data_IF_806949963143
#
_entry.id   IF_806949963143
#
_cell.length_a   1.000
_cell.length_b   1.000
_cell.length_c   1.000
_cell.angle_alpha   90.00
_cell.angle_beta   90.00
_cell.angle_gamma   90.00
#
_symmetry.space_group_name_H-M   'P 1'
#
loop_
_entity.id
_entity.type
_entity.pdbx_description
1 polymer ?
#
# COMPACT_ATOMS: atom_id res chain seq x y z
N UNK A 1 -9.90 24.80 -0.04
CA UNK A 1 -8.57 25.90 0.58
C UNK A 1 -7.27 25.34 0.22
N UNK A 2 -7.64 26.58 -1.09
CA UNK A 2 -6.48 27.10 -2.39
C UNK A 2 -5.30 27.55 -2.28
N UNK A 3 -5.06 27.56 -1.08
CA UNK A 3 -4.01 28.78 -0.62
C UNK A 3 -2.68 27.80 -0.82
N UNK A 4 -1.92 28.46 -1.75
CA UNK A 4 -0.66 27.81 -1.68
C UNK A 4 0.09 28.23 -0.17
N UNK A 5 0.83 27.30 -0.14
CA UNK A 5 1.64 27.19 1.17
C UNK A 5 3.15 27.40 0.81
N UNK A 6 3.98 28.97 1.11
CA UNK A 6 5.51 28.06 0.97
C UNK A 6 6.73 27.77 1.89
N UNK A 7 6.95 26.91 1.19
CA UNK A 7 7.50 25.95 2.55
C UNK A 7 9.18 26.64 3.26
N UNK A 8 9.52 27.41 2.23
CA UNK A 8 10.96 28.29 2.90
C UNK A 8 11.90 27.57 3.40
N UNK A 9 12.18 26.02 3.29
CA UNK A 9 13.08 25.40 4.13
C UNK A 9 12.32 25.27 5.82
N UNK A 10 11.96 26.19 6.22
CA UNK A 10 11.73 25.93 7.82
C UNK A 10 10.39 25.82 8.24
N UNK A 11 9.44 25.21 7.23
CA UNK A 11 7.89 24.58 7.80
C UNK A 11 8.20 22.86 6.88
N UNK A 12 7.95 22.38 7.70
CA UNK A 12 8.24 20.72 6.82
C UNK A 12 6.52 20.19 6.56
N UNK A 13 6.40 20.04 5.64
CA UNK A 13 4.97 20.13 5.11
C UNK A 13 4.21 18.79 6.07
N UNK A 14 5.07 17.35 6.28
CA UNK A 14 3.37 16.63 7.17
C UNK A 14 3.49 17.12 8.31
N UNK A 15 4.09 18.39 9.04
CA UNK A 15 3.77 19.11 10.16
C UNK A 15 2.62 19.57 9.83
N UNK A 16 2.51 20.35 8.63
CA UNK A 16 0.87 21.19 8.23
C UNK A 16 -0.01 19.84 7.66
N UNK A 17 0.24 19.68 7.09
CA UNK A 17 -0.81 17.87 6.97
C UNK A 17 -1.26 17.32 8.33
N UNK A 18 -0.74 16.81 9.13
CA UNK A 18 -0.94 16.60 10.77
C UNK A 18 -1.63 17.49 11.05
N UNK A 19 -1.27 18.62 11.22
CA UNK A 19 -1.87 20.23 12.15
C UNK A 19 -3.78 20.09 11.28
N UNK A 20 -3.52 20.27 9.80
CA UNK A 20 -5.03 20.35 9.65
C UNK A 20 -6.22 19.21 9.76
N UNK A 21 -5.59 18.05 9.54
CA UNK A 21 -5.92 16.96 9.72
C UNK A 21 -6.66 16.64 11.28
N UNK A 22 -5.71 17.28 12.18
CA UNK A 22 -6.37 17.62 13.65
C UNK A 22 -7.23 18.72 13.75
N UNK A 23 -7.14 19.72 13.19
CA UNK A 23 -8.05 20.64 12.78
C UNK A 23 -9.14 20.49 12.26
N UNK A 24 -9.77 19.72 11.55
CA UNK A 24 -10.93 19.03 10.50
C UNK A 24 -11.63 18.32 11.62
N UNK A 25 -10.82 17.22 12.31
CA UNK A 25 -11.37 16.45 13.36
C UNK A 25 -12.00 17.54 14.15
N UNK A 26 -11.43 18.66 14.59
CA UNK A 26 -12.12 18.87 15.81
C UNK A 26 -13.36 20.27 15.44
N UNK A 27 -12.83 20.48 14.28
CA UNK A 27 -14.40 21.49 13.59
C UNK A 27 -15.46 20.47 12.93
N UNK A 28 -14.99 19.61 12.68
CA UNK A 28 -16.13 18.68 12.66
C UNK A 28 -17.00 17.43 13.12
N UNK A 29 -16.32 17.57 15.00
CA UNK A 29 -16.51 16.11 15.84
C UNK A 29 -17.90 16.20 15.97
N UNK A 30 -18.65 16.80 15.74
CA UNK A 30 -20.15 16.73 15.96
C UNK A 30 -21.13 16.25 14.65
N UNK A 31 -20.19 15.99 13.57
CA UNK A 31 -20.74 15.65 12.21
C UNK A 31 -20.37 14.18 11.94
N UNK A 32 -20.76 13.37 10.93
CA UNK A 32 -20.41 12.21 10.42
C UNK A 32 -18.83 12.78 9.48
N UNK A 33 -18.13 12.23 9.42
CA UNK A 33 -16.89 13.02 8.37
C UNK A 33 -16.51 11.59 8.09
N UNK A 34 -15.31 11.96 6.85
CA UNK A 34 -14.47 11.25 6.04
C UNK A 34 -13.17 12.11 5.84
N UNK A 35 -11.88 11.48 6.59
CA UNK A 35 -10.72 11.84 6.44
C UNK A 35 -10.03 11.43 5.50
N UNK A 36 -9.05 11.55 4.37
CA UNK A 36 -8.08 11.08 3.85
C UNK A 36 -6.88 11.68 4.33
N UNK A 37 -6.18 10.81 4.99
CA UNK A 37 -4.92 11.66 5.38
C UNK A 37 -3.96 10.80 4.41
N UNK A 38 -2.67 11.60 3.89
CA UNK A 38 -1.93 10.95 3.14
C UNK A 38 -0.99 11.88 3.11
N UNK A 39 0.27 11.09 4.06
CA UNK A 39 1.16 11.84 4.21
C UNK A 39 2.46 11.10 3.29
N UNK A 40 3.09 12.14 3.05
CA UNK A 40 4.25 11.71 2.04
C UNK A 40 5.15 10.78 2.12
N UNK A 41 5.68 10.66 3.71
CA UNK A 41 6.91 9.92 4.20
C UNK A 41 6.60 8.70 4.57
N UNK A 42 7.11 7.73 4.37
CA UNK A 42 8.88 7.56 4.30
C UNK A 42 9.32 7.77 2.86
N UNK A 43 8.62 7.83 1.60
CA UNK A 43 8.78 8.33 0.77
C UNK A 43 10.13 9.17 0.16
N UNK A 44 11.05 8.72 -0.37
CA UNK A 44 11.81 10.05 -0.59
C UNK A 44 11.23 11.20 -1.76
N UNK A 45 11.91 12.37 -1.35
CA UNK A 45 13.49 12.76 -0.91
C UNK A 45 13.27 12.25 0.59
N UNK A 46 13.97 11.51 0.94
CA UNK A 46 14.78 10.96 2.82
C UNK A 46 15.31 12.32 3.18
N UNK A 47 13.75 13.22 3.91
CA UNK A 47 14.28 14.12 4.50
C UNK A 47 13.80 14.48 5.50
N UNK A 48 14.14 14.95 6.76
CA UNK A 48 13.03 15.23 7.72
C UNK A 48 13.75 16.09 9.04
N UNK A 49 12.91 16.45 9.98
CA UNK A 49 13.34 17.64 10.71
C UNK A 49 14.62 17.05 11.76
N UNK A 50 15.47 17.90 11.93
CA UNK A 50 16.61 17.56 12.55
C UNK A 50 16.41 16.94 13.97
N UNK A 51 14.95 16.94 14.50
CA UNK A 51 14.67 17.08 16.21
C UNK A 51 14.37 15.45 16.40
N UNK A 52 13.38 14.96 14.68
CA UNK A 52 13.41 13.85 15.00
C UNK A 52 14.26 12.46 13.84
N UNK A 53 15.34 13.04 13.49
CA UNK A 53 16.48 12.54 13.07
C UNK A 53 17.74 12.05 14.23
N UNK A 54 17.78 12.97 15.27
CA UNK A 54 18.54 13.02 16.22
C UNK A 54 18.41 11.28 17.41
N UNK A 55 17.13 11.08 17.55
CA UNK A 55 16.61 9.47 18.02
C UNK A 55 17.84 8.45 17.01
N UNK A 56 18.61 8.64 16.36
CA UNK A 56 19.22 7.72 15.13
C UNK A 56 20.21 7.59 14.40
N UNK A 57 20.59 8.95 15.48
CA UNK A 57 21.81 9.44 14.90
C UNK A 57 22.92 8.61 15.27
N UNK A 58 24.32 8.26 14.51
CA UNK A 58 25.18 7.42 14.46
C UNK A 58 24.47 5.95 15.00
N UNK A 59 23.18 5.24 15.10
CA UNK A 59 23.00 4.34 15.42
C UNK A 59 23.06 2.71 14.25
N UNK A 60 23.14 3.66 12.73
CA UNK A 60 23.70 2.92 12.11
C UNK A 60 24.86 2.81 11.39
N UNK A 61 25.32 1.87 10.88
CA UNK A 61 26.61 1.94 9.55
C UNK A 61 25.95 2.68 7.98
N UNK A 62 26.33 3.72 7.91
CA UNK A 62 25.71 4.85 6.61
C UNK A 62 26.37 4.60 5.32
N UNK A 63 26.12 4.30 4.38
CA UNK A 63 25.97 4.25 3.03
C UNK A 63 25.10 5.42 2.58
N UNK A 64 26.22 6.83 2.34
CA UNK A 64 25.73 8.12 2.03
C UNK A 64 25.47 7.85 0.80
N UNK A 65 23.98 8.22 0.23
CA UNK A 65 23.25 8.84 -0.89
C UNK A 65 23.70 9.75 -1.72
N UNK A 66 24.49 9.45 -3.17
CA UNK A 66 25.07 10.83 -3.74
C UNK A 66 24.34 12.14 -4.28
N UNK A 67 22.79 11.39 -4.70
CA UNK A 67 21.87 11.82 -5.18
C UNK A 67 21.83 11.54 -6.81
N UNK A 68 20.59 11.34 -7.02
CA UNK A 68 20.69 10.55 -8.61
C UNK A 68 18.90 10.44 -8.84
N UNK A 69 18.55 11.73 -9.29
CA UNK A 69 16.70 11.96 -9.45
C UNK A 69 16.33 12.44 -8.02
N UNK A 70 16.78 12.43 -7.13
CA UNK A 70 16.64 12.53 -5.69
C UNK A 70 17.75 12.85 -4.93
N UNK A 71 17.24 14.39 -4.19
CA UNK A 71 18.01 14.71 -3.07
C UNK A 71 19.29 14.11 -2.33
N UNK A 72 20.33 14.19 -2.11
CA UNK A 72 21.76 13.67 -1.75
C UNK A 72 20.97 13.86 -0.27
N UNK A 73 21.45 12.17 0.59
CA UNK A 73 21.61 12.48 1.93
C UNK A 73 22.68 11.67 2.32
N UNK A 74 23.16 12.09 3.55
CA UNK A 74 24.50 11.68 4.09
C UNK A 74 24.38 10.57 5.03
N UNK A 75 22.76 10.09 5.52
CA UNK A 75 22.80 9.23 6.66
C UNK A 75 20.95 8.43 6.15
N UNK A 76 20.97 8.32 5.07
CA UNK A 76 19.54 7.66 4.49
C UNK A 76 18.92 6.47 5.37
N UNK A 77 19.61 5.64 6.15
CA UNK A 77 19.20 4.78 6.85
C UNK A 77 18.82 5.25 8.33
N UNK A 78 19.56 6.07 8.89
CA UNK A 78 18.78 7.28 10.13
C UNK A 78 17.78 7.87 9.95
N UNK A 79 17.56 8.28 8.44
CA UNK A 79 16.46 9.67 8.46
C UNK A 79 15.31 8.28 7.70
N UNK A 80 15.53 7.20 7.08
CA UNK A 80 14.18 6.51 6.38
C UNK A 80 13.46 6.26 7.98
N UNK A 81 14.62 5.69 9.23
CA UNK A 81 14.03 5.53 10.67
C UNK A 81 12.62 6.20 11.34
N UNK A 82 13.77 7.55 10.95
CA UNK A 82 13.03 8.74 11.99
C UNK A 82 11.87 8.90 11.04
N UNK A 83 11.81 8.90 10.09
CA UNK A 83 10.74 9.25 9.34
C UNK A 83 9.42 7.79 9.35
N UNK A 84 9.78 7.06 9.44
CA UNK A 84 8.71 5.90 9.81
C UNK A 84 8.55 5.75 11.32
N UNK A 85 9.32 6.50 12.21
CA UNK A 85 9.19 6.37 13.42
C UNK A 85 7.63 8.31 13.65
N UNK A 86 8.12 8.73 12.91
CA UNK A 86 7.54 10.53 12.68
C UNK A 86 6.24 10.09 11.75
N UNK A 87 5.96 9.08 11.28
CA UNK A 87 4.80 8.78 11.02
C UNK A 87 3.59 8.19 12.19
N UNK A 88 4.47 6.92 12.22
CA UNK A 88 3.49 6.33 13.25
C UNK A 88 3.30 7.24 14.71
N UNK A 89 4.31 8.24 14.94
CA UNK A 89 3.51 8.97 15.94
C UNK A 89 2.65 9.98 15.91
N UNK A 90 2.73 9.91 14.54
CA UNK A 90 1.59 10.95 13.94
C UNK A 90 0.19 10.23 14.06
N UNK A 91 0.33 9.14 13.55
CA UNK A 91 -0.90 8.11 13.62
C UNK A 91 -1.26 7.93 14.94
N UNK A 92 -0.78 8.16 15.98
CA UNK A 92 -0.59 7.97 17.90
C UNK A 92 -1.44 9.24 18.13
N UNK A 93 -1.05 10.11 17.35
CA UNK A 93 -1.54 11.89 17.93
C UNK A 93 -2.98 11.80 16.96
N UNK A 94 -3.21 11.42 15.97
CA UNK A 94 -4.35 11.07 15.39
C UNK A 94 -5.44 10.54 16.37
N UNK A 95 -5.26 9.37 16.79
CA UNK A 95 -5.50 8.53 17.28
C UNK A 95 -6.00 9.18 18.96
N UNK A 96 -5.25 10.02 19.59
CA UNK A 96 -5.60 10.45 20.60
C UNK A 96 -6.39 11.75 20.60
N UNK A 97 -6.08 12.37 19.62
CA UNK A 97 -7.23 13.61 19.00
C UNK A 97 -8.81 12.57 18.89
N UNK A 98 -8.80 11.89 18.16
CA UNK A 98 -10.32 10.50 18.65
C UNK A 98 -10.87 10.44 19.74
N UNK A 99 -9.62 9.99 20.70
CA UNK A 99 -10.24 9.62 22.18
C UNK A 99 -10.70 10.72 23.13
N UNK A 100 -9.57 11.93 22.56
CA UNK A 100 -9.88 13.33 23.54
C UNK A 100 -11.41 13.69 23.42
N UNK A 101 -11.99 13.67 22.27
CA UNK A 101 -12.99 14.10 21.51
C UNK A 101 -14.34 12.74 21.99
N UNK A 102 -14.28 11.63 22.12
CA UNK A 102 -14.96 10.59 22.59
C UNK A 102 -15.67 10.07 21.29
N UNK A 103 -14.78 10.16 19.98
CA UNK A 103 -15.00 9.63 18.78
C UNK A 103 -14.76 8.61 18.49
N UNK A 104 -13.21 7.87 19.02
CA UNK A 104 -12.80 6.85 18.96
C UNK A 104 -13.65 5.49 18.44
N UNK A 105 -14.12 5.35 19.38
CA UNK A 105 -15.23 4.12 19.76
C UNK A 105 -16.43 3.86 18.38
N UNK A 106 -16.60 5.20 17.50
CA UNK A 106 -17.19 5.11 16.40
C UNK A 106 -16.79 5.68 15.34
N UNK A 107 -15.44 5.27 15.38
CA UNK A 107 -14.71 5.85 14.05
C UNK A 107 -13.59 4.94 13.63
N UNK A 108 -14.19 4.45 12.14
CA UNK A 108 -12.93 3.58 11.73
C UNK A 108 -11.80 3.92 11.15
N UNK A 109 -10.85 3.49 11.40
CA UNK A 109 -9.33 3.59 11.32
C UNK A 109 -8.78 2.55 10.54
N UNK A 110 -8.38 3.39 9.49
CA UNK A 110 -7.46 2.43 8.31
C UNK A 110 -6.16 2.98 8.03
N UNK A 111 -5.22 1.97 8.58
CA UNK A 111 -4.01 2.31 7.79
C UNK A 111 -3.51 1.65 6.98
N UNK A 112 -2.73 2.28 5.40
CA UNK A 112 -2.12 1.25 5.08
C UNK A 112 -1.19 2.15 3.92
N UNK A 113 -0.67 1.39 2.97
CA UNK A 113 0.28 2.37 1.97
C UNK A 113 -0.36 1.97 0.64
N UNK A 114 0.22 2.79 -0.47
CA UNK A 114 -0.48 2.56 -1.81
C UNK A 114 0.71 1.67 -2.35
N UNK A 115 1.53 1.33 -2.07
CA UNK A 115 2.76 0.24 -2.69
C UNK A 115 3.24 0.18 -1.54
N UNK A 116 4.04 -1.99 -1.87
CA UNK A 116 5.34 -1.98 -1.34
C UNK A 116 6.56 -1.08 -0.97
N UNK A 117 7.38 -1.71 -0.05
CA UNK A 117 8.72 -0.33 0.32
C UNK A 117 9.52 -0.21 -1.29
N UNK A 118 9.91 1.12 -1.10
CA UNK A 118 10.77 1.69 -2.16
C UNK A 118 12.01 1.54 -1.86
N UNK A 119 12.91 1.57 -3.37
CA UNK A 119 14.21 1.52 -3.06
C UNK A 119 15.02 2.71 -3.59
N UNK A 120 14.55 4.01 -3.30
CA UNK A 120 14.83 4.94 -3.51
C UNK A 120 15.24 5.89 -2.90
N UNK A 121 15.90 7.28 -3.36
CA UNK A 121 16.79 8.48 -2.52
C UNK A 121 17.76 7.48 -1.38
N UNK A 122 18.26 6.71 -1.24
CA UNK A 122 19.60 5.94 -0.29
C UNK A 122 18.59 5.04 0.18
N UNK A 123 17.53 4.94 0.16
CA UNK A 123 17.14 3.65 0.98
C UNK A 123 16.97 2.23 0.70
N UNK A 124 17.47 1.04 1.64
CA UNK A 124 17.84 0.42 0.94
C UNK A 124 16.93 -0.96 1.79
N UNK A 125 16.16 -1.38 1.15
CA UNK A 125 14.70 -2.20 1.85
C UNK A 125 15.39 -3.31 1.87
N UNK A 126 16.46 -3.88 2.12
CA UNK A 126 17.16 -5.11 2.55
C UNK A 126 17.80 -4.71 3.86
N UNK A 127 18.43 -3.71 4.39
CA UNK A 127 19.10 -3.25 5.46
C UNK A 127 17.47 -3.41 6.69
N UNK A 128 16.39 -3.09 6.34
CA UNK A 128 15.36 -3.20 7.27
C UNK A 128 14.54 -4.16 7.16
N UNK A 129 14.89 -5.38 6.38
CA UNK A 129 14.24 -5.84 6.03
C UNK A 129 12.67 -6.08 5.59
N UNK A 130 12.93 -4.49 5.08
CA UNK A 130 11.23 -3.59 4.54
C UNK A 130 10.33 -4.48 4.05
N UNK A 131 10.53 -5.47 3.23
CA UNK A 131 9.79 -5.84 2.60
C UNK A 131 9.25 -7.75 3.01
N UNK A 132 10.02 -7.88 4.39
CA UNK A 132 9.98 -9.11 4.54
C UNK A 132 10.31 -10.36 3.78
N UNK A 133 9.84 -11.24 3.91
CA UNK A 133 10.29 -12.28 2.93
C UNK A 133 9.82 -12.36 1.50
N UNK A 134 9.08 -11.55 1.04
CA UNK A 134 8.64 -10.98 0.36
C UNK A 134 9.45 -10.56 -1.19
N UNK A 135 9.48 -11.17 -2.53
CA UNK A 135 10.39 -10.28 -3.33
C UNK A 135 9.61 -8.97 -4.23
N UNK A 136 10.91 -8.40 -4.38
CA UNK A 136 10.61 -7.21 -5.11
C UNK A 136 10.43 -5.81 -4.56
N UNK A 137 10.22 -5.07 -5.04
CA UNK A 137 9.66 -3.61 -3.94
C UNK A 137 9.17 -3.06 -5.15
N UNK A 138 8.57 -1.89 -4.22
CA UNK A 138 7.71 -0.34 -5.63
C UNK A 138 8.24 -0.61 -6.88
N UNK A 139 6.83 -0.57 -8.12
CA UNK A 139 7.10 -1.05 -9.39
C UNK A 139 7.14 -2.46 -10.26
N UNK A 140 7.42 -3.15 -8.78
CA UNK A 140 7.64 -4.70 -9.04
C UNK A 140 6.06 -5.06 -9.10
N UNK A 141 5.57 -5.78 -10.02
CA UNK A 141 4.28 -6.55 -9.47
C UNK A 141 4.53 -8.11 -8.82
N UNK A 142 5.85 -8.17 -7.96
CA UNK A 142 6.35 -9.25 -6.85
C UNK A 142 5.07 -8.86 -5.88
N UNK A 143 5.17 -9.96 -4.63
CA UNK A 143 4.49 -9.61 -3.88
C UNK A 143 4.80 -8.61 -3.33
N UNK A 144 6.33 -8.33 -2.59
CA UNK A 144 7.19 -7.10 -1.93
C UNK A 144 6.79 -5.84 -2.43
N UNK A 145 6.59 -5.73 -4.12
CA UNK A 145 6.04 -4.76 -4.47
C UNK A 145 4.45 -4.26 -5.03
N UNK A 146 3.85 -5.25 -4.25
CA UNK A 146 1.90 -4.75 -4.48
C UNK A 146 1.47 -4.86 -2.68
N UNK A 147 1.78 -5.66 -2.01
CA UNK A 147 1.69 -6.34 -0.63
C UNK A 147 2.02 -4.48 0.56
N UNK A 148 1.09 -4.17 0.46
CA UNK A 148 0.94 -3.72 1.74
C UNK A 148 0.57 -3.79 2.86
N UNK A 149 1.14 -2.92 4.48
CA UNK A 149 0.53 -3.68 5.53
C UNK A 149 -1.48 -2.72 5.84
N UNK A 150 -1.69 -3.36 5.99
CA UNK A 150 -3.48 -3.16 6.19
C UNK A 150 -4.14 -3.73 7.89
N UNK A 151 -4.29 -2.17 8.40
CA UNK A 151 -4.79 -2.46 9.84
C UNK A 151 -6.14 -1.80 9.67
N UNK A 152 -6.84 -1.97 10.37
CA UNK A 152 -8.07 -1.80 10.53
C UNK A 152 -8.89 -1.47 11.73
N UNK A 153 -9.44 -0.72 12.44
CA UNK A 153 -10.06 -0.84 13.17
C UNK A 153 -11.29 0.14 13.53
N UNK A 154 -12.27 -0.40 14.44
CA UNK A 154 -13.59 -0.16 14.84
C UNK A 154 -13.96 -0.50 15.79
N UNK A 155 -13.40 0.24 17.37
CA UNK A 155 -13.45 -0.17 18.50
C UNK A 155 -15.11 -0.76 18.86
N UNK A 156 -16.02 -0.36 18.57
CA UNK A 156 -17.50 -0.34 18.34
C UNK A 156 -17.62 -2.01 17.58
N UNK A 157 -17.18 -2.46 16.99
CA UNK A 157 -17.77 -3.74 15.91
C UNK A 157 -16.83 -3.96 15.56
N UNK A 158 -15.52 -4.23 15.66
CA UNK A 158 -14.13 -4.84 14.68
C UNK A 158 -14.00 -5.38 16.55
N UNK A 159 -13.48 -6.81 16.69
CA UNK A 159 -12.49 -7.27 17.61
C UNK A 159 -11.55 -7.03 17.13
N UNK A 160 -10.62 -6.72 18.76
CA UNK A 160 -9.10 -6.35 18.64
C UNK A 160 -8.40 -7.68 18.79
N UNK A 161 -7.62 -7.42 18.19
CA UNK A 161 -6.31 -8.61 17.83
C UNK A 161 -6.60 -9.98 16.69
N UNK A 162 -7.72 -9.27 15.89
CA UNK A 162 -8.17 -10.41 14.82
C UNK A 162 -6.82 -10.10 13.86
N UNK A 163 -6.38 -11.48 13.15
CA UNK A 163 -5.45 -11.55 11.60
C UNK A 163 -6.56 -12.84 11.28
N UNK A 164 -6.63 -12.24 9.90
CA UNK A 164 -7.54 -12.60 8.73
C UNK A 164 -6.34 -13.13 7.32
N UNK A 165 -6.64 -14.39 6.65
CA UNK A 165 -5.85 -14.49 5.10
C UNK A 165 -6.66 -13.44 3.99
N UNK A 166 -7.60 -12.80 4.33
CA UNK A 166 -8.61 -12.88 3.32
C UNK A 166 -8.06 -11.73 2.36
N UNK A 167 -7.54 -12.33 1.19
CA UNK A 167 -7.04 -11.11 0.06
C UNK A 167 -8.09 -10.31 -0.30
N UNK A 168 -7.70 -8.86 -0.54
CA UNK A 168 -8.40 -7.76 -0.86
C UNK A 168 -7.59 -6.79 -1.30
N UNK A 169 -8.12 -5.73 -1.88
CA UNK A 169 -7.16 -5.28 -2.83
C UNK A 169 -8.03 -3.07 -2.49
N UNK A 170 -7.30 -2.40 -3.04
CA UNK A 170 -7.91 -1.16 -2.89
C UNK A 170 -9.46 -1.04 -3.33
N UNK A 171 -9.24 -1.81 -4.63
CA UNK A 171 -11.12 -1.15 -4.47
C UNK A 171 -11.83 -1.81 -3.90
N UNK A 172 -11.38 -2.94 -3.36
CA UNK A 172 -12.36 -3.26 -1.94
C UNK A 172 -13.44 -2.56 -1.27
N UNK A 173 -12.44 -1.19 -1.46
CA UNK A 173 -12.64 -0.18 -0.29
C UNK A 173 -13.95 0.33 0.07
N UNK A 174 -14.14 0.85 -1.55
CA UNK A 174 -15.48 1.50 -1.85
C UNK A 174 -16.62 0.58 -1.74
N UNK A 175 -16.55 -0.87 -2.09
CA UNK A 175 -18.10 -1.93 -1.48
C UNK A 175 -18.29 -1.66 -0.21
N UNK A 176 -16.96 -1.86 0.62
CA UNK A 176 -17.16 -2.40 1.78
C UNK A 176 -17.87 -1.21 2.20
N UNK A 177 -17.19 0.30 1.97
CA UNK A 177 -17.88 1.17 2.87
C UNK A 177 -19.40 1.59 2.07
N UNK A 178 -19.70 1.28 1.44
CA UNK A 178 -21.24 1.26 0.87
C UNK A 178 -22.41 0.31 1.75
N UNK A 179 -21.44 -1.18 1.67
CA UNK A 179 -22.35 -2.14 2.22
C UNK A 179 -22.33 -1.57 3.62
N UNK A 180 -21.80 -1.10 4.35
CA UNK A 180 -21.53 -0.31 5.46
C UNK A 180 -22.73 0.73 5.61
N UNK A 181 -22.88 1.58 4.94
CA UNK A 181 -23.40 2.24 4.67
C UNK A 181 -25.02 2.04 3.98
N UNK A 182 -25.23 1.03 3.91
CA UNK A 182 -26.13 0.16 3.01
C UNK A 182 -26.95 1.04 1.86
N UNK A 183 -25.76 1.61 1.28
CA UNK A 183 -26.27 2.08 -0.52
C UNK A 183 -25.27 1.09 -1.21
N UNK A 184 -26.14 1.46 -2.40
CA UNK A 184 -25.68 0.64 -3.55
C UNK A 184 -24.36 1.07 -3.92
N UNK A 185 -23.14 0.30 -3.81
CA UNK A 185 -22.03 0.82 -4.78
C UNK A 185 -22.11 0.51 -6.38
N UNK A 186 -21.39 1.50 -6.80
CA UNK A 186 -21.68 1.92 -8.21
C UNK A 186 -21.44 0.35 -9.34
N UNK A 187 -22.54 -0.06 -10.08
CA UNK A 187 -22.03 -1.14 -11.33
C UNK A 187 -20.94 -1.37 -11.62
N UNK A 188 -20.17 0.09 -12.00
CA UNK A 188 -18.89 0.00 -12.16
C UNK A 188 -17.42 -0.63 -11.44
N UNK A 189 -17.70 -0.99 -10.36
CA UNK A 189 -16.68 -1.23 -9.56
C UNK A 189 -16.55 -2.86 -9.43
N UNK A 190 -15.15 -2.85 -9.59
CA UNK A 190 -14.58 -4.10 -9.58
C UNK A 190 -14.68 -4.79 -8.30
N UNK A 191 -14.56 -4.27 -7.15
CA UNK A 191 -14.34 -4.48 -6.07
C UNK A 191 -14.87 -4.88 -5.23
N UNK A 192 -14.94 -6.49 -4.27
CA UNK A 192 -15.87 -7.45 -3.37
C UNK A 192 -15.96 -6.78 -1.55
N UNK A 193 -17.09 -6.45 -1.43
CA UNK A 193 -17.08 -6.08 -0.08
C UNK A 193 -16.06 -6.76 0.92
N UNK A 194 -15.01 -6.71 2.06
CA UNK A 194 -14.93 -7.27 3.00
C UNK A 194 -15.42 -7.02 4.71
N UNK A 195 -16.55 -6.55 4.44
CA UNK A 195 -17.45 -6.19 6.03
C UNK A 195 -17.61 -7.89 6.58
N UNK A 196 -17.82 -8.53 6.12
CA UNK A 196 -18.61 -9.71 6.56
C UNK A 196 -16.92 -10.58 7.23
N UNK A 197 -16.17 -10.19 6.68
CA UNK A 197 -14.64 -10.82 7.32
C UNK A 197 -14.35 -9.48 8.53
N UNK A 198 -14.57 -8.38 8.64
CA UNK A 198 -14.31 -6.92 9.79
C UNK A 198 -15.57 -7.34 11.00
N UNK A 199 -16.78 -8.03 10.52
CA UNK A 199 -17.87 -8.58 11.50
C UNK A 199 -17.90 -9.73 11.86
N UNK A 200 -16.88 -10.77 11.42
CA UNK A 200 -17.11 -12.21 11.76
C UNK A 200 -18.16 -13.13 11.20
N UNK A 201 -18.78 -12.63 10.34
CA UNK A 201 -19.57 -13.53 8.99
C UNK A 201 -18.94 -14.18 8.14
N UNK A 202 -17.64 -14.55 8.16
CA UNK A 202 -16.45 -15.12 7.34
C UNK A 202 -17.28 -16.42 6.53
N UNK A 203 -18.61 -16.98 6.79
CA UNK A 203 -18.93 -18.08 5.69
C UNK A 203 -20.00 -16.75 4.66
N UNK A 204 -20.30 -15.69 5.19
CA UNK A 204 -20.81 -14.91 3.82
C UNK A 204 -19.58 -13.96 3.25
N UNK A 205 -18.71 -13.87 3.51
CA UNK A 205 -17.53 -13.76 2.73
C UNK A 205 -17.18 -14.04 1.01
N UNK A 206 -17.61 -13.46 0.11
CA UNK A 206 -17.09 -13.75 -1.15
C UNK A 206 -15.75 -13.60 -1.22
N UNK A 207 -14.97 -14.26 -2.42
CA UNK A 207 -14.03 -14.05 -2.46
C UNK A 207 -13.29 -13.48 -3.98
N UNK A 208 -12.43 -12.51 -4.45
CA UNK A 208 -12.09 -12.47 -5.63
C UNK A 208 -11.32 -14.05 -6.15
N UNK A 209 -12.12 -14.18 -7.30
CA UNK A 209 -11.74 -15.64 -8.46
C UNK A 209 -9.65 -15.14 -8.95
N UNK A 210 -9.81 -13.65 -9.13
CA UNK A 210 -8.14 -13.55 -9.41
C UNK A 210 -8.38 -12.25 -8.84
N UNK A 211 -6.85 -11.32 -8.88
CA UNK A 211 -6.55 -10.22 -8.73
C UNK A 211 -6.12 -9.67 -9.93
N UNK A 212 -6.11 -9.10 -10.76
CA UNK A 212 -5.07 -8.80 -11.75
C UNK A 212 -4.52 -7.38 -11.86
N UNK A 213 -3.21 -6.97 -11.76
CA UNK A 213 -2.61 -5.65 -11.94
C UNK A 213 -1.13 -6.05 -13.11
N UNK A 214 -1.56 -4.20 -13.37
CA UNK A 214 -0.97 -4.05 -15.09
C UNK A 214 0.08 -2.41 -14.45
N UNK A 215 1.73 -2.68 -14.68
CA UNK A 215 2.07 -1.51 -14.63
C UNK A 215 3.59 -1.08 -15.75
N UNK A 216 2.84 -0.29 -16.31
CA UNK A 216 3.76 0.23 -17.77
C UNK A 216 5.04 0.53 -17.70
N UNK A 217 5.71 1.02 -16.52
CA UNK A 217 6.78 1.07 -16.44
C UNK A 217 7.99 -0.24 -16.54
N UNK A 218 9.54 -0.12 -17.00
CA UNK A 218 10.42 -1.16 -17.13
C UNK A 218 9.60 -2.04 -18.27
N UNK A 219 9.26 -1.57 -19.38
CA UNK A 219 8.88 -2.17 -20.31
C UNK A 219 7.27 -2.66 -20.45
N UNK A 220 6.96 -2.54 -19.64
CA UNK A 220 5.26 -2.85 -18.97
C UNK A 220 5.43 -4.40 -18.41
N UNK A 221 4.15 -4.44 -17.56
CA UNK A 221 4.32 -5.61 -16.45
C UNK A 221 3.06 -5.89 -16.71
N UNK A 222 2.55 -7.17 -16.25
CA UNK A 222 1.02 -7.57 -16.15
C UNK A 222 0.98 -8.85 -14.94
N UNK A 223 0.16 -8.95 -13.80
CA UNK A 223 0.36 -9.83 -13.29
C UNK A 223 -1.21 -10.56 -13.00
N UNK A 224 -1.53 -11.64 -12.65
CA UNK A 224 -2.89 -12.25 -12.14
C UNK A 224 -2.45 -13.28 -11.77
N UNK A 225 -3.34 -13.11 -9.96
CA UNK A 225 -3.08 -13.77 -9.16
C UNK A 225 -4.65 -14.61 -9.05
N UNK A 226 -4.71 -16.00 -8.98
CA UNK A 226 -5.98 -16.94 -8.47
C UNK A 226 -5.94 -17.29 -7.07
N UNK A 227 -7.65 -17.60 -6.50
CA UNK A 227 -7.31 -17.74 -5.36
C UNK A 227 -7.13 -19.42 -5.04
N UNK A 228 -6.53 -19.97 -6.26
CA UNK A 228 -5.89 -21.57 -5.80
C UNK A 228 -4.69 -21.37 -5.88
N UNK A 229 -4.05 -20.18 -5.57
CA UNK A 229 -2.58 -19.78 -5.43
C UNK A 229 -1.68 -19.06 -6.76
N UNK A 230 -2.42 -19.78 -7.70
CA UNK A 230 -1.33 -19.35 -8.72
C UNK A 230 -1.23 -18.15 -9.06
N UNK A 231 -0.18 -17.61 -9.16
CA UNK A 231 0.64 -16.19 -9.80
C UNK A 231 0.95 -16.11 -11.19
N UNK A 232 0.55 -16.01 -12.38
CA UNK A 232 1.58 -15.52 -13.28
C UNK A 232 1.85 -13.63 -13.49
N UNK A 233 3.31 -13.92 -13.78
CA UNK A 233 3.46 -12.34 -13.94
C UNK A 233 4.22 -12.48 -15.13
N UNK A 234 3.72 -11.54 -16.54
CA UNK A 234 4.28 -11.27 -17.46
C UNK A 234 5.17 -9.81 -17.15
N UNK A 235 6.19 -10.08 -17.93
CA UNK A 235 7.26 -8.71 -18.14
C UNK A 235 7.92 -8.40 -19.08
N UNK A 236 8.53 -6.87 -20.00
CA UNK A 236 8.55 -6.91 -21.21
C UNK A 236 6.89 -6.69 -22.00
N UNK A 237 5.75 -6.77 -21.68
CA UNK A 237 5.00 -6.52 -22.62
C UNK A 237 4.49 -5.52 -23.61
N UNK A 238 5.33 -4.52 -23.30
CA UNK A 238 5.25 -3.45 -24.63
C UNK A 238 5.80 -3.70 -25.28
N UNK A 239 6.83 -4.68 -25.79
CA UNK A 239 7.44 -5.49 -26.84
C UNK A 239 7.36 -7.16 -26.74
N UNK A 240 6.68 -7.22 -27.51
CA UNK A 240 6.01 -8.54 -27.82
C UNK A 240 6.84 -9.45 -28.01
N UNK A 241 8.07 -9.55 -28.66
CA UNK A 241 9.30 -10.16 -28.88
C UNK A 241 10.54 -10.32 -27.88
N UNK A 242 10.34 -9.51 -26.72
CA UNK A 242 10.86 -9.53 -25.40
C UNK A 242 9.87 -9.71 -24.15
N UNK A 243 9.14 -10.45 -24.58
CA UNK A 243 7.95 -10.57 -23.45
C UNK A 243 8.20 -12.43 -23.19
N UNK A 244 8.16 -11.89 -22.26
CA UNK A 244 8.54 -13.19 -20.85
C UNK A 244 7.39 -13.62 -19.56
N UNK A 245 7.64 -14.56 -19.11
CA UNK A 245 6.22 -14.89 -17.87
C UNK A 245 7.21 -15.37 -16.78
N UNK A 246 6.98 -15.45 -15.68
CA UNK A 246 7.31 -16.21 -14.65
C UNK A 246 5.56 -16.53 -14.05
N UNK A 247 5.93 -18.05 -13.16
CA UNK A 247 4.57 -18.66 -13.08
C UNK A 247 5.58 -19.10 -11.07
N UNK A 248 4.34 -18.70 -10.44
CA UNK A 248 4.68 -19.19 -9.10
C UNK A 248 3.38 -19.52 -8.16
N UNK A 249 3.21 -20.52 -7.23
CA UNK A 249 2.40 -21.02 -6.45
C UNK A 249 2.74 -20.39 -4.73
N UNK A 250 2.22 -19.32 -4.99
CA UNK A 250 2.10 -18.21 -3.60
C UNK A 250 1.68 -19.22 -1.87
N UNK A 251 1.08 -20.37 -2.45
CA UNK A 251 0.07 -21.53 -1.21
C UNK A 251 1.83 -22.27 -0.55
N UNK A 252 2.48 -22.25 -1.16
CA UNK A 252 3.85 -23.18 -1.29
C UNK A 252 4.97 -21.80 -1.35
N UNK A 253 5.09 -21.14 -2.06
CA UNK A 253 6.58 -20.45 -2.46
C UNK A 253 6.07 -18.98 -2.14
N UNK A 254 5.66 -17.94 -1.55
CA UNK A 254 4.99 -16.73 -1.52
C UNK A 254 6.25 -15.79 -1.31
N UNK A 255 7.51 -15.97 -1.41
CA UNK A 255 8.71 -15.31 -2.05
C UNK A 255 9.27 -15.26 -2.98
N UNK A 256 8.38 -16.44 -4.14
CA UNK A 256 8.75 -16.28 -5.67
C UNK A 256 9.64 -16.50 -5.99
N UNK A 257 10.60 -17.64 -5.53
CA UNK A 257 11.81 -18.28 -5.48
C UNK A 257 11.99 -19.08 -6.97
N UNK A 258 10.58 -20.01 -6.87
CA UNK A 258 11.03 -20.91 -7.84
C UNK A 258 9.79 -20.45 -9.38
N UNK A 259 10.31 -20.40 -9.85
CA UNK A 259 9.91 -20.43 -11.60
C UNK A 259 9.42 -21.18 -12.19
N UNK A 260 7.51 -21.62 -12.22
CA UNK A 260 7.29 -23.11 -12.80
C UNK A 260 6.88 -22.69 -13.98
N UNK A 261 6.76 -21.97 -14.28
CA UNK A 261 6.33 -21.78 -15.79
C UNK A 261 6.69 -23.09 -17.01
N UNK A 262 7.93 -23.15 -16.93
CA UNK A 262 8.35 -24.77 -17.87
C UNK A 262 7.45 -26.01 -17.43
N UNK A 263 7.51 -26.12 -16.03
CA UNK A 263 6.87 -27.53 -14.70
C UNK A 263 5.60 -27.55 -15.25
N UNK A 264 4.86 -26.18 -15.29
CA UNK A 264 3.20 -26.13 -15.30
C UNK A 264 2.47 -25.33 -16.43
N UNK A 265 2.96 -26.05 -17.74
CA UNK A 265 2.94 -24.86 -19.06
C UNK A 265 1.47 -24.24 -19.10
N UNK A 266 0.72 -25.74 -18.83
CA UNK A 266 -1.23 -25.56 -18.88
C UNK A 266 -1.60 -24.57 -18.11
N UNK A 267 -0.75 -24.35 -16.49
CA UNK A 267 -1.43 -23.52 -15.45
C UNK A 267 -0.94 -22.29 -16.56
N UNK A 268 0.19 -21.70 -16.91
CA UNK A 268 0.27 -20.69 -17.18
C UNK A 268 -0.45 -20.07 -18.72
N UNK A 269 -0.19 -21.24 -19.60
CA UNK A 269 -1.66 -20.85 -20.55
C UNK A 269 -2.80 -20.60 -20.06
N UNK A 270 -3.67 -20.75 -19.15
CA UNK A 270 -4.96 -20.70 -18.34
C UNK A 270 -5.19 -18.98 -17.78
N UNK A 271 -3.71 -18.80 -17.30
CA UNK A 271 -3.47 -17.70 -16.37
C UNK A 271 -3.37 -16.67 -17.65
N UNK A 272 -2.74 -16.57 -18.46
CA UNK A 272 -2.60 -15.69 -19.60
C UNK A 272 -3.84 -15.62 -20.58
N UNK A 273 -4.74 -16.19 -20.36
CA UNK A 273 -5.85 -16.37 -20.88
C UNK A 273 -6.97 -15.56 -20.09
N UNK A 274 -7.18 -16.08 -18.91
CA UNK A 274 -7.44 -15.07 -17.68
C UNK A 274 -6.97 -13.69 -17.70
N UNK A 275 -5.58 -13.11 -18.06
CA UNK A 275 -5.22 -12.04 -18.26
C UNK A 275 -6.39 -11.06 -19.40
N UNK A 276 -6.23 -11.78 -20.57
CA UNK A 276 -6.85 -10.95 -21.46
C UNK A 276 -8.44 -10.51 -21.33
N UNK A 277 -9.13 -11.73 -20.37
CA UNK A 277 -10.54 -11.77 -19.81
C UNK A 277 -10.86 -10.27 -18.79
N UNK A 278 -9.67 -10.19 -18.27
CA UNK A 278 -9.60 -8.87 -17.02
C UNK A 278 -8.84 -7.60 -17.19
N UNK A 279 -8.81 -7.87 -18.61
CA UNK A 279 -7.75 -6.30 -19.14
C UNK A 279 -8.89 -5.15 -19.64
N UNK A 280 -9.27 -4.14 -19.45
CA UNK A 280 -10.37 -3.28 -20.06
C UNK A 280 -9.01 -2.45 -20.89
N UNK A 281 -9.01 -2.39 -22.19
CA UNK A 281 -8.30 -1.03 -22.78
C UNK A 281 -8.83 -0.03 -22.19
N UNK A 282 -7.61 1.12 -22.66
CA UNK A 282 -7.60 2.35 -22.02
C UNK A 282 -6.68 2.99 -22.57
N UNK A 283 -7.06 4.23 -23.41
CA UNK A 283 -6.32 5.25 -24.27
C UNK A 283 -5.51 5.79 -23.58
N UNK A 284 -5.33 5.78 -22.57
CA UNK A 284 -4.06 6.70 -21.84
C UNK A 284 -3.18 5.76 -21.26
N UNK A 285 -4.03 4.51 -21.33
CA UNK A 285 -3.06 3.10 -20.80
C UNK A 285 -2.71 1.93 -21.41
N UNK A 286 -1.96 1.95 -22.29
CA UNK A 286 -1.53 1.07 -22.93
C UNK A 286 -0.17 0.54 -23.46
N UNK A 287 -0.08 -1.25 -23.97
CA UNK A 287 1.39 -1.33 -23.68
C UNK A 287 1.14 -1.25 -25.21
#
# INVERSE_FOLDING_TARGET
NDKRIELNGKVYSHDLMLKKSLDFIEQYKQNSFFLYYSPTIPHADLDIIKEQQQEYEGMFCETPFTGRGYKQQATPRATYAAMVTYLDRSVGIIIDKLKELGLYDNTIVVFTSDNGVHAEGGHDPYFFDSNGPFRGYKRDLYEGGIRTPFVIQWPRIIPAGVVTDHVSAFWDFLPTISDLLQVNAPNTCDGISYLPTLTKKDKQQKKHSCIYYEFFEGGGKQSIMTSDGWKLIRLQVAVPEKTYEELYNLSIDPAEIANLVEQYPEVATRLRNMIVGQRTENIDFHF
#
